data_IF_819401901391
#
_entry.id   IF_819401901391
#
_cell.length_a   1.000
_cell.length_b   1.000
_cell.length_c   1.000
_cell.angle_alpha   90.00
_cell.angle_beta   90.00
_cell.angle_gamma   90.00
#
_symmetry.space_group_name_H-M   'P 1'
#
loop_
_entity.id
_entity.type
_entity.pdbx_description
1 polymer ?
#
# COMPACT_ATOMS: atom_id res chain seq x y z
N UNK A 1 -2.03 -3.32 39.23
CA UNK A 1 -3.18 -3.92 39.16
C UNK A 1 -2.86 -5.32 38.88
N UNK A 2 -3.55 -5.78 39.95
CA UNK A 2 -2.91 -7.34 39.77
C UNK A 2 -3.91 -7.97 38.72
N UNK A 3 -3.55 -8.38 37.54
CA UNK A 3 -4.13 -9.30 36.31
C UNK A 3 -4.67 -10.73 36.63
N UNK A 4 -6.11 -10.35 37.36
CA UNK A 4 -6.86 -11.99 37.48
C UNK A 4 -7.33 -12.40 36.27
N UNK A 5 -6.34 -13.27 35.01
CA UNK A 5 -6.39 -13.93 34.04
C UNK A 5 -7.59 -14.92 34.69
N UNK A 6 -8.97 -15.22 33.48
CA UNK A 6 -9.40 -16.17 33.57
C UNK A 6 -8.98 -17.41 33.31
N UNK A 7 -9.56 -18.10 34.40
CA UNK A 7 -9.70 -19.76 34.19
C UNK A 7 -9.17 -19.98 32.79
N UNK A 8 -10.06 -20.13 31.77
CA UNK A 8 -9.36 -20.38 30.68
C UNK A 8 -8.63 -19.82 29.62
N UNK A 9 -8.07 -18.36 30.05
CA UNK A 9 -7.05 -17.66 29.30
C UNK A 9 -5.58 -17.76 30.17
N UNK A 10 -5.56 -18.98 31.68
CA UNK A 10 -4.61 -19.31 32.33
C UNK A 10 -4.30 -20.68 31.77
N UNK A 11 -5.60 -21.50 31.32
CA UNK A 11 -4.80 -23.02 31.02
C UNK A 11 -4.58 -22.86 29.65
N UNK A 12 -4.63 -21.83 28.76
CA UNK A 12 -4.25 -21.75 27.36
C UNK A 12 -2.92 -21.59 27.56
N UNK A 13 -2.63 -20.16 28.66
CA UNK A 13 -1.10 -19.81 28.54
C UNK A 13 -0.13 -20.82 29.06
N UNK A 14 -0.92 -21.94 29.81
CA UNK A 14 -0.14 -23.34 30.78
C UNK A 14 -0.10 -24.10 29.89
N UNK A 15 -0.85 -24.70 28.77
CA UNK A 15 -0.24 -25.51 27.97
C UNK A 15 0.28 -24.83 26.82
N UNK A 16 0.37 -23.50 26.15
CA UNK A 16 1.34 -22.75 25.51
C UNK A 16 2.92 -22.93 25.82
N UNK A 17 2.80 -22.74 27.31
CA UNK A 17 4.26 -23.02 27.79
C UNK A 17 5.43 -24.33 28.22
N UNK A 18 3.89 -25.14 28.56
CA UNK A 18 4.36 -26.66 28.24
C UNK A 18 4.99 -26.83 27.11
N UNK A 19 4.12 -26.50 25.94
CA UNK A 19 4.49 -27.03 24.56
C UNK A 19 5.89 -26.04 24.28
N UNK A 20 5.96 -24.83 24.36
CA UNK A 20 7.11 -24.05 24.20
C UNK A 20 8.36 -25.00 25.32
N UNK A 21 8.11 -25.42 26.28
CA UNK A 21 9.25 -26.50 26.99
C UNK A 21 9.67 -27.45 26.55
N UNK A 22 8.49 -28.02 26.24
CA UNK A 22 8.92 -29.71 25.09
C UNK A 22 9.45 -29.47 23.71
N UNK A 23 9.25 -28.74 23.04
CA UNK A 23 9.55 -27.97 21.82
C UNK A 23 11.20 -27.47 21.40
N UNK A 24 11.49 -26.99 23.16
CA UNK A 24 13.10 -26.21 23.15
C UNK A 24 13.64 -27.29 23.51
N UNK A 25 13.65 -28.54 23.72
CA UNK A 25 13.98 -29.49 24.70
C UNK A 25 14.63 -29.13 26.34
N UNK A 26 13.86 -28.19 26.37
CA UNK A 26 13.81 -28.07 28.41
C UNK A 26 13.22 -29.38 29.22
N UNK A 27 13.57 -30.76 28.93
CA UNK A 27 12.64 -31.72 29.77
C UNK A 27 12.59 -31.67 31.23
N UNK A 28 13.69 -31.37 31.76
CA UNK A 28 13.78 -31.07 32.94
C UNK A 28 12.29 -30.12 34.05
N UNK A 29 12.64 -29.01 33.25
CA UNK A 29 11.46 -28.15 33.17
C UNK A 29 10.34 -27.92 32.68
N UNK A 30 9.59 -28.97 32.06
CA UNK A 30 8.85 -29.39 31.00
C UNK A 30 8.01 -30.13 32.53
N UNK A 31 8.79 -31.39 33.03
CA UNK A 31 7.88 -32.19 33.91
C UNK A 31 7.59 -31.99 35.01
N UNK A 32 8.61 -30.65 35.88
CA UNK A 32 8.45 -29.82 36.99
C UNK A 32 7.24 -28.86 36.46
N UNK A 33 6.91 -28.27 35.47
CA UNK A 33 5.83 -27.18 35.50
C UNK A 33 4.63 -27.94 34.82
N UNK A 34 4.82 -29.17 34.59
CA UNK A 34 3.56 -29.94 34.25
C UNK A 34 2.78 -30.25 35.68
N UNK A 35 3.80 -30.37 36.50
CA UNK A 35 2.99 -30.84 37.83
C UNK A 35 2.99 -29.87 38.72
N UNK A 36 3.38 -28.70 38.54
CA UNK A 36 2.75 -27.31 39.42
C UNK A 36 1.63 -26.88 38.57
N UNK A 37 1.51 -27.27 37.27
CA UNK A 37 0.33 -26.74 36.29
C UNK A 37 -0.98 -28.11 36.58
N UNK A 38 -0.89 -28.91 37.42
CA UNK A 38 -1.98 -29.83 37.09
C UNK A 38 -2.55 -30.22 35.74
N UNK A 39 -1.86 -29.92 34.74
CA UNK A 39 -2.09 -30.40 33.29
C UNK A 39 -1.88 -31.96 32.99
N UNK A 40 -3.01 -32.00 32.53
CA UNK A 40 -3.18 -34.02 31.98
C UNK A 40 -2.10 -34.47 30.69
N UNK A 41 -1.67 -35.46 30.96
CA UNK A 41 -0.39 -35.64 30.18
C UNK A 41 -0.91 -36.30 28.61
N UNK A 42 -2.09 -35.73 27.97
CA UNK A 42 -2.42 -35.60 26.48
C UNK A 42 -2.14 -34.07 26.26
N UNK A 43 -0.97 -33.55 25.91
CA UNK A 43 -0.82 -32.44 25.39
C UNK A 43 -0.43 -33.11 23.97
N UNK A 44 -0.06 -33.56 23.29
CA UNK A 44 0.51 -34.45 22.27
C UNK A 44 -0.81 -34.14 21.24
N UNK A 45 -1.70 -33.60 21.08
CA UNK A 45 -2.76 -33.08 19.77
C UNK A 45 -3.46 -32.09 20.01
N UNK A 46 -2.98 -30.89 19.95
CA UNK A 46 -3.50 -29.68 20.16
C UNK A 46 -2.50 -28.55 19.31
N UNK A 47 -3.47 -27.92 17.98
CA UNK A 47 -3.37 -26.88 17.70
C UNK A 47 -2.19 -25.60 18.08
N UNK A 48 -1.79 -26.33 19.05
CA UNK A 48 -0.84 -24.76 19.64
C UNK A 48 0.76 -24.70 19.86
N UNK A 49 1.05 -25.09 18.68
CA UNK A 49 3.20 -24.84 18.42
C UNK A 49 3.11 -23.49 17.94
N UNK A 50 3.93 -22.78 19.03
CA UNK A 50 4.72 -21.60 18.97
C UNK A 50 3.80 -20.46 19.09
N UNK A 51 2.43 -21.22 19.50
CA UNK A 51 1.60 -19.95 20.37
C UNK A 51 2.19 -18.68 21.28
N UNK A 52 3.13 -19.56 22.24
CA UNK A 52 3.87 -18.85 22.99
C UNK A 52 4.78 -17.54 22.45
N UNK A 53 5.79 -17.96 21.86
CA UNK A 53 6.55 -17.29 21.09
C UNK A 53 6.08 -16.03 19.89
N UNK A 54 4.59 -16.06 19.48
CA UNK A 54 4.29 -15.29 18.76
C UNK A 54 3.51 -14.17 19.80
N UNK A 55 3.03 -14.54 20.60
CA UNK A 55 2.36 -14.19 21.55
C UNK A 55 3.61 -13.26 22.93
N UNK A 56 4.53 -13.48 22.84
CA UNK A 56 6.11 -12.80 23.38
C UNK A 56 6.58 -12.05 22.42
N UNK A 57 6.27 -12.07 20.90
CA UNK A 57 6.88 -11.09 20.29
C UNK A 57 6.14 -10.18 19.98
N UNK A 58 4.86 -10.29 20.15
CA UNK A 58 3.74 -9.31 20.04
C UNK A 58 3.99 -8.49 21.23
N UNK A 59 3.74 -9.17 22.36
CA UNK A 59 3.76 -8.62 23.74
C UNK A 59 5.15 -7.23 24.29
N UNK A 60 6.44 -8.07 23.41
CA UNK A 60 7.36 -7.20 23.39
C UNK A 60 7.02 -6.18 22.61
N UNK A 61 6.76 -5.80 21.56
CA UNK A 61 6.65 -5.07 20.77
C UNK A 61 5.35 -3.79 21.63
N UNK A 62 4.26 -4.70 21.90
CA UNK A 62 3.43 -3.60 22.67
C UNK A 62 3.90 -2.98 23.98
N UNK A 63 5.38 -3.43 24.27
CA UNK A 63 5.55 -2.70 25.35
C UNK A 63 6.39 -1.85 24.80
N UNK A 64 7.01 -1.85 24.12
CA UNK A 64 8.43 -1.05 23.03
C UNK A 64 6.68 0.25 23.09
N UNK A 65 5.81 -0.08 22.37
CA UNK A 65 4.86 1.24 22.19
C UNK A 65 4.18 1.47 23.00
N UNK A 66 4.44 1.02 23.98
CA UNK A 66 3.80 1.67 25.78
C UNK A 66 4.66 2.66 25.99
N UNK A 67 5.96 2.24 25.87
CA UNK A 67 7.38 3.39 26.41
C UNK A 67 7.22 3.76 25.49
N UNK A 68 7.04 4.06 24.17
CA UNK A 68 7.13 5.81 23.15
C UNK A 68 5.96 6.21 23.52
N UNK A 69 4.78 5.81 23.34
CA UNK A 69 3.35 6.56 24.15
C UNK A 69 3.81 7.31 25.52
N UNK A 70 4.02 6.93 26.14
CA UNK A 70 4.74 7.46 27.39
C UNK A 70 5.82 8.77 27.22
N UNK A 71 6.71 8.56 26.37
CA UNK A 71 7.81 9.53 26.48
C UNK A 71 7.06 10.41 25.54
N UNK A 72 6.05 10.36 24.45
CA UNK A 72 5.26 10.78 23.77
C UNK A 72 4.28 12.26 24.72
N UNK A 73 3.60 11.21 25.65
CA UNK A 73 2.93 12.22 26.63
C UNK A 73 3.51 12.81 27.79
N UNK A 74 4.78 12.63 27.98
CA UNK A 74 5.22 13.36 28.98
C UNK A 74 5.90 14.10 27.80
N UNK A 75 6.49 14.45 26.68
CA UNK A 75 6.67 15.72 25.48
C UNK A 75 5.92 16.23 25.75
N UNK A 76 4.37 16.41 25.11
CA UNK A 76 3.12 16.77 24.98
C UNK A 76 2.74 17.35 26.30
N UNK A 77 3.02 16.94 27.59
CA UNK A 77 2.56 17.20 29.03
C UNK A 77 3.80 18.24 29.27
N UNK A 78 5.10 18.41 29.11
CA UNK A 78 5.66 19.24 29.19
C UNK A 78 5.42 20.55 28.15
N UNK A 79 4.83 20.26 26.92
CA UNK A 79 4.70 21.40 25.66
C UNK A 79 3.47 22.19 26.50
N UNK A 80 2.40 21.91 27.29
CA UNK A 80 1.46 21.84 27.98
C UNK A 80 1.88 22.76 28.77
N UNK A 81 2.53 22.03 29.78
CA UNK A 81 2.91 23.25 30.93
C UNK A 81 4.22 24.32 30.48
N UNK A 82 4.80 24.21 29.90
CA UNK A 82 5.77 25.56 29.26
C UNK A 82 5.05 26.62 28.65
N UNK A 83 3.82 26.28 27.69
CA UNK A 83 2.67 27.03 27.66
C UNK A 83 3.84 27.58 26.01
N UNK A 84 4.55 27.13 25.49
CA UNK A 84 5.11 27.64 24.35
C UNK A 84 6.05 26.03 23.48
N UNK A 85 5.43 26.04 22.40
CA UNK A 85 6.04 24.83 21.62
C UNK A 85 7.28 25.02 21.83
N UNK A 86 8.08 23.97 21.90
CA UNK A 86 9.40 23.57 21.71
C UNK A 86 9.82 23.19 20.55
N UNK A 87 10.31 24.62 19.62
CA UNK A 87 11.33 23.87 18.09
C UNK A 87 10.72 23.55 17.16
N UNK A 88 9.82 24.41 16.59
CA UNK A 88 9.14 24.36 15.28
C UNK A 88 9.06 22.85 14.57
N UNK A 89 8.23 22.33 15.07
CA UNK A 89 7.45 21.25 14.57
C UNK A 89 6.76 21.35 13.59
N UNK A 90 6.87 21.45 12.40
CA UNK A 90 6.27 21.51 10.86
C UNK A 90 5.26 20.91 11.43
N UNK A 91 4.20 21.31 10.97
CA UNK A 91 2.71 21.07 10.93
C UNK A 91 2.54 19.09 10.40
N UNK A 92 1.89 18.83 10.44
CA UNK A 92 1.89 17.17 9.77
C UNK A 92 1.44 17.46 8.03
N UNK A 93 0.79 18.25 7.48
CA UNK A 93 0.48 18.94 6.24
C UNK A 93 1.91 19.25 5.42
N UNK A 94 3.62 19.17 6.41
CA UNK A 94 4.48 19.91 5.32
C UNK A 94 5.61 18.98 5.66
N UNK A 95 4.90 17.47 6.53
CA UNK A 95 5.91 16.64 6.09
C UNK A 95 6.55 15.39 5.05
N UNK A 96 7.58 16.48 4.44
CA UNK A 96 8.03 15.30 3.22
C UNK A 96 9.10 14.52 3.93
N UNK A 97 9.72 13.16 3.04
CA UNK A 97 10.42 12.39 2.90
C UNK A 97 12.14 13.04 2.74
N UNK A 98 13.14 12.93 4.31
CA UNK A 98 14.48 13.33 4.39
C UNK A 98 15.13 11.91 4.25
N UNK A 99 16.62 12.48 3.38
CA UNK A 99 17.40 11.30 3.83
C UNK A 99 18.41 11.59 4.58
N UNK A 100 18.91 10.81 5.19
CA UNK A 100 19.10 9.24 4.81
C UNK A 100 17.44 8.42 5.61
N UNK A 101 17.60 7.43 4.60
CA UNK A 101 16.52 6.14 4.80
C UNK A 101 16.27 5.83 6.27
N UNK A 102 15.30 5.17 7.19
CA UNK A 102 15.52 5.26 8.16
C UNK A 102 15.65 3.61 8.12
N UNK A 103 15.13 3.10 7.27
CA UNK A 103 15.54 1.63 7.03
C UNK A 103 15.68 1.23 5.95
N UNK A 104 16.65 -0.03 5.65
CA UNK A 104 17.10 -0.33 4.06
C UNK A 104 16.96 -1.80 4.24
N UNK A 105 15.88 -2.81 3.69
CA UNK A 105 15.36 -3.72 3.58
C UNK A 105 15.09 -4.45 2.28
N UNK A 106 16.51 -5.19 2.63
CA UNK A 106 17.11 -6.40 1.46
C UNK A 106 16.73 -7.88 1.54
N UNK A 107 15.57 -8.27 1.93
CA UNK A 107 15.33 -9.72 1.75
C UNK A 107 14.63 -10.68 0.47
N UNK A 108 14.19 -9.46 -0.10
CA UNK A 108 13.57 -9.99 -1.65
C UNK A 108 15.00 -10.54 -2.87
N UNK A 109 15.21 -11.22 -3.46
CA UNK A 109 16.15 -12.02 -4.42
C UNK A 109 15.79 -10.89 -5.71
N UNK A 110 14.95 -10.74 -6.46
CA UNK A 110 15.19 -10.18 -7.44
C UNK A 110 14.07 -8.28 -7.67
N UNK A 111 14.31 -7.96 -8.61
CA UNK A 111 13.44 -6.58 -8.37
C UNK A 111 12.32 -6.61 -7.93
N UNK A 112 11.77 -5.62 -6.66
CA UNK A 112 10.76 -5.47 -6.22
C UNK A 112 10.07 -4.75 -7.06
N UNK A 113 8.81 -4.68 -7.31
CA UNK A 113 7.14 -4.29 -8.45
C UNK A 113 6.72 -3.35 -7.80
N UNK A 114 5.94 -3.55 -6.49
CA UNK A 114 5.32 -2.65 -5.62
C UNK A 114 5.23 -3.07 -4.18
N UNK A 115 5.07 -1.79 -3.81
CA UNK A 115 5.13 -1.50 -2.16
C UNK A 115 3.83 -0.65 -1.48
N UNK A 116 2.90 -1.21 -0.98
CA UNK A 116 1.70 -0.52 -0.31
C UNK A 116 1.80 -0.77 1.24
N UNK A 117 1.37 -0.02 2.15
CA UNK A 117 0.71 0.49 2.97
C UNK A 117 -0.30 -0.47 3.68
N UNK A 118 -0.34 -0.99 4.75
CA UNK A 118 -1.62 -1.40 5.24
C UNK A 118 -2.50 -0.37 5.72
N UNK A 119 -3.45 -0.46 5.70
CA UNK A 119 -4.43 0.91 6.31
C UNK A 119 -4.59 0.99 7.53
N UNK A 120 -4.89 0.05 8.41
CA UNK A 120 -4.99 0.13 9.74
C UNK A 120 -3.50 -0.10 10.84
N UNK A 121 -3.11 -1.50 10.47
CA UNK A 121 -1.94 -2.10 10.89
C UNK A 121 -0.50 -1.66 10.85
N UNK A 122 0.83 -1.16 11.32
CA UNK A 122 1.48 -0.47 11.19
C UNK A 122 2.63 -1.79 10.35
N UNK A 123 1.79 -2.50 8.98
CA UNK A 123 2.36 -3.16 8.43
C UNK A 123 2.85 -2.88 6.64
N UNK A 124 3.38 -3.02 6.23
CA UNK A 124 3.66 -2.77 4.93
C UNK A 124 3.62 -4.09 3.87
N UNK A 125 3.45 -4.20 2.88
CA UNK A 125 3.44 -5.25 1.67
C UNK A 125 3.93 -4.92 0.97
N UNK A 126 4.92 -5.68 0.11
CA UNK A 126 6.14 -5.67 -1.07
C UNK A 126 6.10 -7.25 -1.60
N UNK A 127 5.63 -7.06 -3.19
CA UNK A 127 5.87 -7.96 -4.06
C UNK A 127 7.04 -7.72 -5.00
N UNK A 128 7.79 -9.23 -5.35
CA UNK A 128 9.02 -8.90 -6.23
C UNK A 128 9.21 -10.05 -7.44
N UNK A 129 9.49 -9.65 -8.21
CA UNK A 129 10.05 -10.90 -9.32
C UNK A 129 10.20 -11.92 -9.35
N UNK A 130 10.89 -11.72 -7.73
CA UNK A 130 11.03 -13.45 -7.18
C UNK A 130 9.69 -14.94 -6.97
N UNK A 131 8.82 -14.30 -7.34
CA UNK A 131 7.27 -14.59 -6.93
C UNK A 131 6.75 -14.23 -5.46
N UNK A 132 7.12 -13.94 -4.97
CA UNK A 132 6.92 -13.75 -2.81
C UNK A 132 6.39 -12.27 -3.05
N UNK A 133 5.47 -12.21 -2.05
CA UNK A 133 5.00 -11.11 -0.93
C UNK A 133 5.49 -11.38 0.29
N UNK A 134 5.88 -9.98 0.34
CA UNK A 134 6.74 -10.07 2.25
C UNK A 134 5.40 -8.87 2.82
N UNK A 135 5.87 -9.30 3.97
CA UNK A 135 5.36 -8.49 4.88
C UNK A 135 6.20 -7.98 5.96
N UNK A 136 6.30 -6.66 6.38
CA UNK A 136 7.27 -5.73 6.86
C UNK A 136 6.24 -5.25 7.61
N UNK A 137 6.83 -4.72 9.14
CA UNK A 137 7.30 -3.49 9.77
C UNK A 137 7.37 -2.50 9.83
N UNK A 138 6.89 -1.26 9.37
CA UNK A 138 7.71 0.09 9.45
C UNK A 138 8.21 0.33 10.71
N UNK A 139 7.74 0.12 11.78
CA UNK A 139 8.42 0.82 12.97
C UNK A 139 9.58 0.34 13.49
N UNK A 140 9.54 -1.15 13.32
CA UNK A 140 10.83 -1.69 13.54
C UNK A 140 11.80 -1.96 12.86
N UNK A 141 11.81 -2.22 11.45
CA UNK A 141 12.05 -2.76 10.63
C UNK A 141 12.06 -3.93 10.43
N UNK A 142 11.54 -4.91 11.28
CA UNK A 142 10.99 -6.07 10.92
C UNK A 142 11.12 -7.03 10.15
N UNK A 143 11.15 -7.87 9.61
CA UNK A 143 10.56 -8.86 8.52
C UNK A 143 9.61 -10.05 9.17
N UNK A 144 8.64 -9.98 9.11
CA UNK A 144 7.42 -10.61 8.88
C UNK A 144 7.01 -11.95 8.67
N UNK A 145 6.70 -12.39 7.53
CA UNK A 145 6.11 -13.19 7.13
C UNK A 145 6.61 -12.74 5.36
N UNK A 146 6.43 -14.23 4.55
CA UNK A 146 6.82 -14.36 3.18
C UNK A 146 5.55 -15.09 2.71
N UNK A 147 4.89 -14.52 1.65
CA UNK A 147 3.50 -15.52 1.35
C UNK A 147 4.10 -15.79 0.27
N UNK A 148 3.38 -17.08 -0.54
CA UNK A 148 4.32 -18.04 -1.27
C UNK A 148 2.79 -18.49 -1.85
N UNK A 149 2.87 -18.38 -3.38
CA UNK A 149 1.82 -19.34 -3.87
C UNK A 149 1.70 -19.22 -5.64
N UNK A 150 2.50 -17.75 -5.96
CA UNK A 150 2.64 -17.44 -7.38
C UNK A 150 3.79 -18.29 -8.04
N UNK A 151 3.56 -19.06 -8.90
CA UNK A 151 4.83 -19.17 -10.20
C UNK A 151 5.67 -18.39 -10.69
N UNK A 152 5.31 -17.15 -10.64
CA UNK A 152 5.59 -16.29 -11.56
C UNK A 152 6.04 -14.82 -10.73
N UNK A 153 6.82 -13.94 -11.39
CA UNK A 153 6.54 -12.71 -10.99
C UNK A 153 5.48 -11.67 -10.88
N UNK A 154 5.15 -11.93 -9.03
CA UNK A 154 4.29 -10.65 -8.63
C UNK A 154 4.05 -9.47 -9.25
N UNK A 155 3.04 -9.07 -9.79
CA UNK A 155 3.16 -7.54 -10.74
C UNK A 155 3.13 -6.54 -9.42
N UNK A 156 1.67 -6.51 -9.34
CA UNK A 156 0.96 -5.50 -8.01
C UNK A 156 0.15 -5.77 -6.95
N UNK A 157 0.17 -5.35 -5.74
CA UNK A 157 -0.70 -6.02 -4.70
C UNK A 157 -1.63 -4.46 -4.20
N UNK A 158 -2.71 -4.70 -3.91
CA UNK A 158 -3.46 -4.16 -3.02
C UNK A 158 -4.50 -4.79 -1.96
N UNK A 159 -4.59 -4.03 -0.95
CA UNK A 159 -5.21 -4.26 0.44
C UNK A 159 -6.59 -3.67 0.24
N UNK A 160 -7.69 -4.67 0.77
CA UNK A 160 -9.06 -3.99 0.94
C UNK A 160 -8.82 -3.08 1.87
N UNK A 161 -10.14 -1.92 1.97
CA UNK A 161 -9.98 -0.48 2.73
C UNK A 161 -10.21 -1.33 4.54
N UNK A 162 -10.55 -2.24 4.57
CA UNK A 162 -10.75 -2.81 5.61
C UNK A 162 -9.43 -3.50 6.45
N UNK A 163 -8.35 -3.51 5.66
CA UNK A 163 -7.50 -4.50 5.58
C UNK A 163 -7.38 -6.07 5.70
N UNK A 164 -8.49 -6.34 5.45
CA UNK A 164 -8.24 -8.19 6.14
C UNK A 164 -8.07 -9.09 4.60
N UNK A 165 -8.33 -8.50 3.70
CA UNK A 165 -8.14 -9.09 2.31
C UNK A 165 -7.17 -8.51 1.52
N UNK A 166 -6.11 -9.32 1.08
CA UNK A 166 -4.86 -8.91 -0.08
C UNK A 166 -4.99 -9.01 -1.24
N UNK A 167 -4.90 -8.65 -2.26
CA UNK A 167 -4.70 -9.43 -3.48
C UNK A 167 -3.54 -8.72 -4.19
N UNK A 168 -3.03 -9.77 -5.01
CA UNK A 168 -2.10 -9.72 -5.69
C UNK A 168 -2.22 -10.34 -7.20
N UNK A 169 -1.66 -9.68 -7.70
CA UNK A 169 -1.51 -10.30 -9.25
C UNK A 169 -0.06 -10.47 -10.03
N UNK A 170 0.07 -11.16 -10.77
CA UNK A 170 1.27 -11.82 -11.13
C UNK A 170 1.15 -12.49 -12.97
N UNK A 171 2.50 -12.18 -13.25
CA UNK A 171 3.06 -12.99 -14.68
C UNK A 171 2.31 -14.14 -14.65
N UNK A 172 1.92 -15.07 -13.64
CA UNK A 172 1.52 -16.43 -13.71
C UNK A 172 -0.39 -16.40 -14.40
N UNK A 173 -0.70 -15.44 -14.88
CA UNK A 173 -2.45 -15.21 -15.28
C UNK A 173 -3.33 -15.75 -13.86
N UNK A 174 -2.67 -15.33 -13.34
CA UNK A 174 -3.85 -15.46 -11.71
C UNK A 174 -3.52 -14.49 -10.80
N UNK A 175 -4.62 -14.42 -10.44
CA UNK A 175 -4.63 -12.99 -9.14
C UNK A 175 -5.58 -14.05 -7.71
N UNK A 176 -4.46 -13.42 -7.16
CA UNK A 176 -4.34 -14.09 -5.40
C UNK A 176 -5.51 -13.20 -4.70
N UNK A 177 -6.09 -13.99 -3.88
CA UNK A 177 -6.52 -13.37 -2.61
C UNK A 177 -6.63 -13.84 -1.19
N UNK A 178 -5.47 -13.26 -0.34
CA UNK A 178 -4.97 -14.00 0.50
C UNK A 178 -5.77 -13.04 1.78
N UNK A 179 -5.74 -14.33 3.33
CA UNK A 179 -6.52 -13.65 4.19
C UNK A 179 -5.04 -13.12 4.91
N UNK A 180 -5.25 -11.57 5.35
CA UNK A 180 -4.04 -11.23 5.76
C UNK A 180 -4.19 -10.87 7.51
N UNK A 181 -5.55 -11.54 8.68
CA UNK A 181 -5.72 -11.48 9.18
C UNK A 181 -5.85 -12.72 10.45
N UNK A 182 -5.85 -14.03 9.45
CA UNK A 182 -5.81 -15.14 10.37
C UNK A 182 -4.90 -15.93 10.16
N UNK A 183 -4.98 -16.46 8.83
CA UNK A 183 -3.98 -17.64 8.50
C UNK A 183 -2.55 -17.05 7.61
N UNK A 184 -3.07 -15.81 6.56
CA UNK A 184 -2.08 -15.93 5.80
C UNK A 184 -1.94 -16.77 4.49
N UNK A 185 -2.98 -17.42 4.64
CA UNK A 185 -3.24 -18.33 2.96
C UNK A 185 -3.64 -17.95 1.97
N UNK A 186 -3.60 -18.15 0.88
CA UNK A 186 -4.87 -17.72 -0.55
C UNK A 186 -5.88 -18.66 -0.19
N UNK A 187 -6.79 -17.74 0.11
CA UNK A 187 -8.07 -18.20 0.22
C UNK A 187 -8.50 -18.61 -1.31
N UNK A 188 -8.01 -17.77 -2.57
CA UNK A 188 -8.80 -17.79 -3.38
C UNK A 188 -7.72 -17.54 -4.86
N UNK A 189 -7.97 -18.54 -6.11
CA UNK A 189 -7.06 -18.19 -7.18
C UNK A 189 -7.72 -18.01 -8.28
N UNK A 190 -7.93 -16.70 -8.90
CA UNK A 190 -8.99 -16.28 -9.71
C UNK A 190 -8.08 -16.44 -11.08
N UNK A 191 -8.46 -17.10 -11.76
CA UNK A 191 -8.15 -17.51 -13.55
C UNK A 191 -9.07 -16.98 -14.42
N UNK A 192 -8.33 -16.40 -15.65
CA UNK A 192 -9.59 -16.21 -16.96
C UNK A 192 -8.90 -14.86 -17.44
N UNK A 193 -7.65 -14.39 -17.27
CA UNK A 193 -7.01 -13.34 -18.39
C UNK A 193 -6.10 -14.24 -19.12
N UNK A 194 -5.37 -13.70 -20.09
CA UNK A 194 -4.88 -14.43 -21.24
C UNK A 194 -3.41 -14.35 -21.36
N UNK A 195 -2.98 -13.17 -20.23
CA UNK A 195 -1.60 -12.81 -20.59
C UNK A 195 -1.66 -12.18 -19.44
N UNK A 196 -0.07 -11.44 -19.14
CA UNK A 196 0.74 -11.07 -17.78
C UNK A 196 -0.45 -9.93 -17.23
N UNK A 197 -0.90 -10.24 -16.13
CA UNK A 197 -1.63 -9.18 -14.98
C UNK A 197 -0.85 -8.12 -14.43
N UNK A 198 -0.86 -6.66 -15.04
CA UNK A 198 0.43 -6.16 -14.21
C UNK A 198 -0.65 -5.10 -12.89
N UNK A 199 -1.68 -5.16 -12.76
CA UNK A 199 -1.85 -4.39 -11.88
C UNK A 199 -3.53 -5.33 -11.25
N UNK A 200 -3.42 -4.60 -10.17
CA UNK A 200 -4.89 -5.15 -9.33
C UNK A 200 -5.67 -4.20 -8.20
N UNK A 201 -6.68 -4.11 -8.06
CA UNK A 201 -6.94 -3.17 -7.22
C UNK A 201 -8.54 -3.32 -6.54
N UNK A 202 -8.61 -3.46 -5.18
CA UNK A 202 -9.68 -3.16 -4.82
C UNK A 202 -10.64 -2.42 -4.63
N UNK A 203 -12.15 -2.01 -5.28
CA UNK A 203 -13.35 -0.91 -5.17
C UNK A 203 -13.25 -1.27 -3.76
N UNK A 204 -13.01 0.03 -3.54
CA UNK A 204 -13.81 0.77 -1.96
C UNK A 204 -14.62 0.20 -1.17
N UNK A 205 -15.68 -0.24 -2.00
CA UNK A 205 -16.98 -1.44 -1.19
C UNK A 205 -16.35 -2.42 -0.80
N UNK A 206 -15.46 -2.91 -1.24
CA UNK A 206 -14.94 -4.39 -0.79
C UNK A 206 -15.36 -5.38 -1.67
N UNK A 207 -16.34 -5.04 -2.65
CA UNK A 207 -17.11 -6.45 -3.23
C UNK A 207 -16.60 -7.33 -4.73
N UNK A 208 -15.66 -6.43 -5.24
CA UNK A 208 -14.74 -6.39 -6.33
C UNK A 208 -14.04 -6.13 -6.19
N UNK A 209 -13.30 -6.30 -7.61
CA UNK A 209 -11.78 -6.32 -7.35
C UNK A 209 -11.52 -6.05 -9.05
N UNK A 210 -10.66 -5.38 -9.67
CA UNK A 210 -9.85 -4.95 -11.27
C UNK A 210 -9.26 -4.81 -11.49
N UNK A 211 -8.95 -5.91 -12.85
CA UNK A 211 -7.57 -6.01 -12.98
C UNK A 211 -6.97 -5.95 -14.07
N UNK A 212 -6.07 -5.47 -14.92
CA UNK A 212 -5.46 -5.07 -16.00
C UNK A 212 -4.46 -5.89 -15.94
N UNK A 213 -4.11 -6.19 -17.76
CA UNK A 213 -3.66 -6.97 -18.39
C UNK A 213 -2.86 -6.44 -19.73
N UNK A 214 -2.17 -7.58 -20.02
CA UNK A 214 -1.36 -7.46 -21.53
C UNK A 214 -2.18 -7.90 -22.30
N UNK A 215 -3.01 -8.45 -22.02
CA UNK A 215 -4.18 -9.35 -23.11
C UNK A 215 -5.30 -8.21 -23.58
N UNK A 216 -4.96 -6.82 -23.23
CA UNK A 216 -5.76 -5.82 -23.84
C UNK A 216 -7.00 -5.36 -23.14
N UNK A 217 -7.38 -6.48 -21.98
CA UNK A 217 -8.54 -6.22 -20.91
C UNK A 217 -8.13 -5.68 -19.68
N UNK A 218 -9.57 -5.30 -19.13
CA UNK A 218 -9.59 -5.37 -17.93
C UNK A 218 -11.10 -6.10 -17.70
N UNK A 219 -10.67 -6.93 -16.30
CA UNK A 219 -11.68 -7.51 -15.59
C UNK A 219 -12.13 -7.06 -14.40
N UNK A 220 -13.33 -7.19 -14.17
CA UNK A 220 -13.71 -6.56 -13.06
C UNK A 220 -14.66 -8.33 -12.35
N UNK A 221 -14.16 -8.64 -10.89
CA UNK A 221 -14.25 -9.97 -10.03
C UNK A 221 -14.88 -9.58 -8.92
N UNK A 222 -15.84 -10.82 -8.53
CA UNK A 222 -16.80 -10.63 -7.50
C UNK A 222 -15.61 -11.32 -6.50
N UNK A 223 -15.62 -10.40 -5.39
CA UNK A 223 -14.40 -11.05 -4.37
C UNK A 223 -15.21 -12.58 -3.82
N UNK A 224 -16.89 -12.42 -3.54
CA UNK A 224 -17.62 -13.06 -2.47
C UNK A 224 -17.70 -14.73 -3.55
N UNK A 225 -17.92 -14.75 -4.58
CA UNK A 225 -17.49 -15.53 -5.71
C UNK A 225 -16.41 -15.78 -6.63
N UNK A 226 -15.54 -15.46 -6.72
CA UNK A 226 -14.39 -14.99 -7.54
C UNK A 226 -14.84 -15.57 -9.09
N UNK A 227 -15.97 -15.28 -9.46
CA UNK A 227 -16.18 -15.33 -10.92
C UNK A 227 -15.91 -13.65 -11.68
N UNK A 228 -15.13 -14.09 -12.74
CA UNK A 228 -15.54 -12.62 -13.62
C UNK A 228 -16.75 -11.79 -14.53
N UNK A 229 -17.37 -10.71 -13.64
CA UNK A 229 -18.37 -10.17 -13.55
C UNK A 229 -18.33 -9.22 -15.31
N UNK A 230 -17.40 -8.70 -15.28
CA UNK A 230 -17.53 -8.05 -16.29
C UNK A 230 -15.80 -8.00 -16.94
N UNK A 231 -16.10 -7.77 -18.27
CA UNK A 231 -14.69 -7.41 -19.27
C UNK A 231 -15.03 -6.31 -20.06
N UNK A 232 -13.83 -4.86 -19.32
CA UNK A 232 -13.92 -4.02 -20.12
C UNK A 232 -12.78 -3.65 -21.35
N UNK A 233 -13.26 -3.60 -22.84
CA UNK A 233 -12.07 -3.53 -23.82
C UNK A 233 -12.57 -2.13 -24.38
N UNK A 234 -10.86 -1.75 -24.70
CA UNK A 234 -10.70 -0.29 -25.15
C UNK A 234 -9.67 0.17 -25.47
N UNK A 235 -8.29 -0.25 -24.86
CA UNK A 235 -7.09 -0.21 -25.13
C UNK A 235 -6.91 -0.69 -26.11
N UNK A 236 -5.69 -0.35 -27.39
CA UNK A 236 -5.21 -0.99 -28.02
C UNK A 236 -3.99 -2.11 -27.88
N UNK A 237 -3.72 -2.11 -26.81
CA UNK A 237 -1.76 -2.56 -26.49
C UNK A 237 -2.19 -2.78 -25.27
N UNK A 238 -1.23 -3.30 -23.81
CA UNK A 238 -1.03 -3.65 -23.31
C UNK A 238 -1.50 -2.07 -21.75
N UNK A 239 -2.47 -2.93 -20.85
CA UNK A 239 -3.11 -1.91 -19.93
C UNK A 239 -2.20 -2.02 -18.52
N UNK A 240 -1.71 -0.97 -18.35
CA UNK A 240 -0.50 -1.07 -17.49
C UNK A 240 -1.08 -0.93 -16.08
N UNK A 241 -1.91 -0.69 -15.79
CA UNK A 241 -2.32 0.15 -14.48
C UNK A 241 -3.73 0.19 -14.27
N UNK A 242 -4.85 0.08 -13.00
CA UNK A 242 -6.05 0.28 -13.20
C UNK A 242 -6.01 0.65 -11.73
N UNK A 243 -6.74 1.63 -11.48
CA UNK A 243 -6.97 2.66 -10.38
C UNK A 243 -8.21 3.26 -10.14
N UNK A 244 -8.99 3.03 -9.08
CA UNK A 244 -10.31 3.20 -8.73
C UNK A 244 -10.65 4.37 -8.56
N UNK A 245 -11.27 5.13 -8.33
CA UNK A 245 -11.90 6.57 -7.68
C UNK A 245 -11.80 6.70 -6.03
N UNK A 246 -12.10 7.45 -5.31
CA UNK A 246 -12.14 7.47 -4.04
C UNK A 246 -13.76 7.08 -3.54
N UNK A 247 -14.41 7.43 -4.43
CA UNK A 247 -16.04 7.14 -4.25
C UNK A 247 -16.49 5.61 -4.60
N UNK A 248 -15.48 4.99 -5.29
CA UNK A 248 -15.94 3.65 -6.26
C UNK A 248 -16.97 3.84 -6.82
N UNK A 249 -17.38 5.09 -7.76
CA UNK A 249 -18.13 5.68 -9.09
C UNK A 249 -17.42 4.76 -10.12
N UNK A 250 -16.08 5.34 -10.08
CA UNK A 250 -15.23 5.52 -11.76
C UNK A 250 -13.58 4.71 -11.75
N UNK A 251 -13.22 4.22 -12.67
CA UNK A 251 -11.70 3.98 -12.63
C UNK A 251 -11.50 4.52 -13.84
N UNK A 252 -10.00 4.34 -13.43
CA UNK A 252 -9.03 5.15 -14.42
C UNK A 252 -7.96 3.69 -14.97
N UNK A 253 -7.50 3.73 -15.76
CA UNK A 253 -6.71 2.70 -16.49
C UNK A 253 -5.47 3.14 -17.75
N UNK A 254 -4.38 2.77 -17.71
CA UNK A 254 -3.58 3.34 -18.29
C UNK A 254 -2.75 2.17 -18.76
N UNK A 255 -2.17 2.29 -20.38
CA UNK A 255 -1.65 1.71 -20.93
C UNK A 255 -0.52 1.95 -21.97
N UNK A 256 0.58 0.94 -23.05
CA UNK A 256 1.43 1.58 -24.01
C UNK A 256 0.51 2.23 -24.93
N UNK A 257 -1.12 2.31 -25.41
CA UNK A 257 -1.47 3.17 -26.39
C UNK A 257 -0.99 4.47 -26.04
N UNK A 258 -0.46 5.04 -24.85
CA UNK A 258 -0.34 6.34 -24.99
C UNK A 258 -1.40 7.39 -24.05
N UNK A 259 -2.70 5.99 -24.24
CA UNK A 259 -3.86 7.10 -23.60
C UNK A 259 -4.03 6.75 -21.85
N UNK A 260 -4.85 7.52 -21.38
CA UNK A 260 -5.14 7.30 -20.09
C UNK A 260 -7.24 7.11 -20.14
N UNK A 261 -7.80 6.23 -19.82
CA UNK A 261 -9.31 5.77 -19.99
C UNK A 261 -9.58 6.02 -18.97
N UNK A 262 -11.07 6.48 -18.79
CA UNK A 262 -12.08 6.56 -17.71
C UNK A 262 -12.97 5.89 -17.94
N UNK A 263 -13.44 4.93 -16.68
CA UNK A 263 -14.62 4.15 -16.98
C UNK A 263 -15.46 4.59 -16.03
N UNK A 264 -16.68 4.15 -15.87
CA UNK A 264 -17.97 4.16 -14.95
C UNK A 264 -17.64 2.80 -14.04
N UNK A 265 -18.21 2.50 -13.20
CA UNK A 265 -17.79 1.13 -12.78
C UNK A 265 -19.36 0.54 -13.08
N UNK A 266 -20.37 1.13 -13.15
CA UNK A 266 -21.95 1.02 -13.27
C UNK A 266 -22.39 0.53 -14.94
N UNK A 267 -21.46 1.64 -15.39
CA UNK A 267 -21.53 1.55 -17.08
C UNK A 267 -20.64 0.38 -17.60
N UNK A 268 -20.91 -0.10 -18.28
CA UNK A 268 -20.15 -0.78 -19.31
C UNK A 268 -19.35 0.09 -20.40
N UNK A 269 -19.67 1.07 -20.62
CA UNK A 269 -18.91 2.61 -21.22
C UNK A 269 -17.89 3.22 -21.03
N UNK A 270 -16.77 3.39 -21.34
CA UNK A 270 -16.05 4.51 -21.58
C UNK A 270 -16.47 5.73 -21.36
N UNK A 271 -16.12 6.20 -20.64
CA UNK A 271 -16.31 7.76 -20.30
C UNK A 271 -15.66 8.62 -21.04
N UNK A 272 -14.43 8.34 -21.21
CA UNK A 272 -13.34 9.56 -21.62
C UNK A 272 -12.40 8.99 -21.88
N UNK A 273 -11.48 9.25 -23.17
CA UNK A 273 -10.41 8.57 -23.56
C UNK A 273 -9.16 10.38 -23.84
N UNK A 274 -8.10 10.52 -22.40
CA UNK A 274 -7.20 11.14 -22.29
C UNK A 274 -6.11 11.09 -23.09
N UNK A 275 -6.02 12.29 -24.16
CA UNK A 275 -4.79 11.90 -25.11
C UNK A 275 -3.79 12.68 -24.75
N UNK A 276 -2.41 12.77 -25.12
CA UNK A 276 -1.29 14.05 -24.54
C UNK A 276 0.10 13.27 -23.95
N UNK A 277 0.28 12.12 -23.83
CA UNK A 277 1.50 11.90 -23.36
C UNK A 277 1.83 11.01 -24.79
N UNK A 278 3.28 11.18 -24.89
CA UNK A 278 4.20 10.88 -26.14
C UNK A 278 4.66 9.51 -26.14
N UNK A 279 4.72 8.91 -25.20
CA UNK A 279 4.80 7.52 -24.52
C UNK A 279 4.01 6.54 -23.93
N UNK A 280 4.21 5.46 -23.93
CA UNK A 280 3.40 4.83 -23.13
C UNK A 280 3.40 4.86 -21.08
N UNK A 281 2.31 5.15 -21.00
CA UNK A 281 1.71 5.61 -19.72
C UNK A 281 1.90 4.08 -18.28
N UNK A 282 2.28 4.84 -17.70
CA UNK A 282 2.88 3.50 -16.39
C UNK A 282 2.29 3.86 -15.34
N UNK A 283 1.86 4.80 -14.88
CA UNK A 283 1.13 4.89 -13.40
C UNK A 283 0.09 5.78 -13.29
N UNK A 284 -0.58 5.89 -12.91
CA UNK A 284 -1.71 6.90 -12.31
C UNK A 284 -2.15 6.67 -11.04
N UNK A 285 -2.32 8.31 -10.41
CA UNK A 285 -3.33 8.34 -9.42
C UNK A 285 -4.34 9.15 -9.28
N UNK A 286 -5.43 8.99 -9.01
CA UNK A 286 -6.60 10.07 -8.22
C UNK A 286 -5.95 11.21 -7.19
N UNK A 287 -6.70 12.06 -7.59
CA UNK A 287 -6.36 12.98 -6.82
C UNK A 287 -7.18 12.79 -5.15
N UNK A 288 -6.68 13.32 -4.41
CA UNK A 288 -7.97 13.31 -3.05
C UNK A 288 -8.45 14.22 -2.56
N UNK A 289 -9.72 14.14 -2.46
CA UNK A 289 -10.22 15.81 -1.85
C UNK A 289 -9.35 16.82 -0.68
N UNK A 290 -8.24 16.42 -0.18
CA UNK A 290 -7.67 17.25 0.27
C UNK A 290 -6.55 17.75 -0.75
N UNK A 291 -6.48 17.17 -1.52
CA UNK A 291 -5.54 17.83 -2.90
C UNK A 291 -6.17 19.60 -3.74
N UNK A 292 -7.45 18.88 -3.29
CA UNK A 292 -8.13 19.81 -4.54
C UNK A 292 -8.11 21.21 -4.16
N UNK A 293 -7.89 22.20 -3.11
CA UNK A 293 -7.58 23.32 -2.97
C UNK A 293 -6.82 23.85 -3.55
N UNK A 294 -4.77 23.13 -3.97
CA UNK A 294 -4.27 22.98 -4.18
C UNK A 294 -4.05 23.29 -5.75
N UNK A 295 -4.81 22.20 -6.58
CA UNK A 295 -5.23 21.84 -7.84
C UNK A 295 -5.84 23.18 -8.14
N UNK A 296 -6.56 24.02 -7.62
CA UNK A 296 -7.55 24.81 -8.47
C UNK A 296 -8.54 25.96 -7.51
N UNK A 297 -8.01 27.00 -6.83
CA UNK A 297 -8.87 27.78 -6.59
C UNK A 297 -9.09 28.77 -7.59
N UNK A 298 -8.57 28.61 -9.47
CA UNK A 298 -8.68 29.40 -10.24
C UNK A 298 -9.73 28.52 -10.91
N UNK A 299 -9.42 27.40 -11.31
CA UNK A 299 -10.36 26.50 -12.38
C UNK A 299 -11.58 25.93 -12.17
N UNK A 300 -11.95 25.68 -10.59
CA UNK A 300 -13.37 25.18 -9.40
C UNK A 300 -13.94 26.61 -10.23
N UNK A 301 -13.59 27.92 -9.99
CA UNK A 301 -14.41 29.08 -10.35
C UNK A 301 -15.10 29.36 -11.91
N UNK A 302 -14.62 28.62 -12.69
CA UNK A 302 -14.90 28.29 -14.00
C UNK A 302 -16.55 27.34 -14.07
N UNK A 303 -16.08 26.56 -12.86
CA UNK A 303 -17.22 25.33 -12.97
C UNK A 303 -18.69 25.65 -12.22
N UNK A 304 -18.35 26.95 -11.48
CA UNK A 304 -19.48 27.46 -10.64
C UNK A 304 -20.58 28.35 -11.44
N UNK A 305 -20.47 28.47 -12.47
CA UNK A 305 -21.80 28.32 -13.18
C UNK A 305 -23.01 27.84 -12.81
N UNK A 306 -23.78 28.03 -11.63
CA UNK A 306 -25.06 27.48 -11.03
C UNK A 306 -25.19 26.31 -11.28
N UNK A 307 -25.22 25.57 -10.06
CA UNK A 307 -26.10 24.42 -9.74
C UNK A 307 -25.11 23.54 -9.11
N UNK A 308 -25.71 22.99 -7.53
CA UNK A 308 -25.52 21.61 -7.18
C UNK A 308 -23.99 21.21 -6.99
N UNK A 309 -23.14 21.70 -6.66
CA UNK A 309 -21.21 20.96 -6.22
C UNK A 309 -22.13 19.35 -6.81
N UNK A 310 -20.85 18.94 -7.65
CA UNK A 310 -20.83 17.55 -7.73
C UNK A 310 -20.01 17.36 -7.10
N UNK A 311 -19.95 16.16 -6.66
CA UNK A 311 -18.75 15.66 -5.70
C UNK A 311 -17.63 15.79 -6.59
N UNK A 312 -16.67 16.88 -6.16
CA UNK A 312 -15.56 17.20 -7.46
C UNK A 312 -14.22 15.62 -6.86
N UNK A 313 -14.21 14.64 -5.89
CA UNK A 313 -13.67 14.08 -5.63
C UNK A 313 -13.03 13.00 -6.38
N UNK A 314 -13.64 13.12 -7.64
CA UNK A 314 -13.17 11.89 -8.98
C UNK A 314 -12.95 13.22 -10.16
N UNK A 315 -13.01 14.07 -10.16
CA UNK A 315 -12.68 15.31 -11.09
C UNK A 315 -11.10 15.31 -11.94
N UNK A 316 -9.96 14.42 -10.96
CA UNK A 316 -8.63 14.77 -11.51
C UNK A 316 -8.14 13.93 -10.91
N UNK A 317 -7.11 13.52 -12.22
CA UNK A 317 -6.20 12.13 -12.38
C UNK A 317 -4.93 13.05 -12.43
N UNK A 318 -3.87 12.27 -12.12
CA UNK A 318 -2.45 12.25 -12.57
C UNK A 318 -2.19 11.34 -12.69
N UNK A 319 -1.37 11.22 -14.15
CA UNK A 319 -0.36 9.97 -15.39
C UNK A 319 1.14 10.39 -15.15
N UNK A 320 1.71 9.42 -15.17
CA UNK A 320 3.27 9.42 -14.99
C UNK A 320 3.72 8.51 -16.58
N UNK A 321 4.38 8.92 -16.96
CA UNK A 321 4.68 8.29 -18.07
C UNK A 321 6.27 8.09 -18.48
N UNK A 322 6.56 7.30 -19.51
CA UNK A 322 8.07 7.35 -19.93
C UNK A 322 8.23 8.56 -21.06
N UNK A 323 7.45 9.23 -21.11
CA UNK A 323 7.90 10.18 -21.81
C UNK A 323 8.88 11.59 -20.59
N UNK A 324 8.73 11.04 -19.36
CA UNK A 324 9.07 11.48 -17.87
C UNK A 324 8.75 12.84 -17.39
N UNK A 325 7.42 12.86 -18.16
CA UNK A 325 6.39 13.94 -17.42
C UNK A 325 5.13 12.97 -16.60
N UNK A 326 4.67 14.20 -15.17
CA UNK A 326 3.69 13.70 -15.11
C UNK A 326 2.99 14.80 -15.27
N UNK A 327 1.00 14.17 -15.70
CA UNK A 327 0.53 14.84 -15.78
C UNK A 327 -0.88 15.26 -15.04
N UNK A 328 -1.50 16.32 -14.87
CA UNK A 328 -2.61 16.40 -14.15
C UNK A 328 -3.67 16.58 -14.92
N UNK A 329 -5.11 16.27 -15.00
CA UNK A 329 -5.95 15.98 -15.79
C UNK A 329 -7.20 16.16 -15.11
N UNK A 330 -8.08 17.31 -15.63
CA UNK A 330 -9.43 17.30 -15.49
C UNK A 330 -10.20 15.80 -16.38
N UNK A 331 -10.81 15.16 -15.86
CA UNK A 331 -11.67 13.81 -16.43
C UNK A 331 -12.54 14.38 -17.23
N UNK A 332 -13.45 15.33 -16.65
CA UNK A 332 -14.99 15.81 -17.14
C UNK A 332 -14.58 16.47 -18.31
N UNK A 333 -13.50 17.38 -18.73
CA UNK A 333 -13.28 17.92 -19.87
C UNK A 333 -12.10 17.80 -20.55
N UNK A 334 -11.58 16.61 -20.19
CA UNK A 334 -10.58 15.88 -21.20
C UNK A 334 -9.21 17.27 -21.40
N UNK A 335 -9.42 18.03 -20.29
CA UNK A 335 -8.28 19.07 -20.14
C UNK A 335 -6.82 18.57 -19.68
N UNK A 336 -6.01 18.71 -20.22
CA UNK A 336 -4.46 18.54 -19.33
C UNK A 336 -4.28 19.87 -18.56
N UNK A 337 -4.43 20.34 -17.05
CA UNK A 337 -4.71 21.22 -16.35
C UNK A 337 -2.96 22.18 -16.35
N UNK A 338 -2.25 21.16 -15.98
CA UNK A 338 -0.77 21.02 -16.27
C UNK A 338 0.23 19.96 -16.04
N UNK A 339 1.48 20.34 -16.39
CA UNK A 339 2.31 18.88 -16.42
C UNK A 339 3.85 19.32 -15.37
N UNK A 340 4.46 18.27 -14.64
CA UNK A 340 5.60 18.20 -14.15
C UNK A 340 6.19 18.15 -15.02
N UNK A 341 7.99 18.50 -15.07
CA UNK A 341 8.78 18.14 -15.85
C UNK A 341 9.91 18.40 -14.73
N UNK A 342 10.87 16.91 -15.01
CA UNK A 342 12.14 17.61 -14.10
C UNK A 342 12.29 15.69 -13.43
N UNK A 343 11.87 14.68 -14.06
CA UNK A 343 12.72 13.47 -13.79
C UNK A 343 13.67 13.17 -15.43
N UNK A 344 14.34 12.52 -15.15
CA UNK A 344 15.22 12.74 -15.86
C UNK A 344 14.80 11.21 -17.53
N UNK A 345 14.27 10.34 -16.17
CA UNK A 345 13.44 8.96 -17.27
C UNK A 345 12.03 8.71 -16.73
N UNK A 346 11.91 7.29 -16.90
CA UNK A 346 10.68 6.75 -16.73
C UNK A 346 10.24 7.18 -15.46
N UNK A 347 8.66 7.33 -15.71
CA UNK A 347 7.82 7.98 -14.28
C UNK A 347 7.16 6.70 -14.07
N UNK A 348 7.65 5.51 -12.67
CA UNK A 348 7.20 4.35 -12.61
C UNK A 348 6.30 4.69 -11.43
N UNK A 349 6.22 5.64 -10.31
CA UNK A 349 5.14 5.39 -9.47
C UNK A 349 4.91 7.43 -9.12
N UNK A 350 4.02 7.12 -8.99
CA UNK A 350 3.13 8.69 -8.11
C UNK A 350 2.25 8.45 -7.01
N UNK A 351 2.20 8.95 -6.34
CA UNK A 351 1.30 9.09 -4.98
C UNK A 351 0.88 10.60 -4.07
N UNK A 352 0.26 10.81 -3.44
CA UNK A 352 -0.12 11.89 -3.08
C UNK A 352 0.23 11.73 -1.48
N UNK A 353 0.70 12.96 -1.34
CA UNK A 353 0.68 13.41 0.34
C UNK A 353 -0.81 12.97 1.06
N UNK A 354 -0.99 12.60 2.25
CA UNK A 354 -2.24 12.86 2.88
C UNK A 354 -2.98 13.69 2.26
N UNK A 355 -2.26 15.27 2.99
CA UNK A 355 -2.91 16.48 2.91
C UNK A 355 -3.21 17.24 1.79
N UNK A 356 -2.37 16.28 0.69
CA UNK A 356 -3.15 16.92 -0.63
C UNK A 356 -1.93 18.16 -1.20
N UNK A 357 -1.14 18.79 -0.10
CA UNK A 357 0.22 19.59 -0.50
C UNK A 357 0.97 19.31 -1.57
N UNK A 358 1.11 18.33 -1.52
CA UNK A 358 2.28 17.53 -2.02
C UNK A 358 1.93 16.32 -3.07
N UNK A 359 2.90 16.10 -4.53
CA UNK A 359 3.22 14.65 -4.89
C UNK A 359 3.86 14.57 -4.34
N UNK A 360 4.31 12.68 -4.99
CA UNK A 360 5.51 12.10 -4.50
C UNK A 360 5.60 11.06 -5.46
N UNK A 361 6.70 11.32 -6.62
CA UNK A 361 7.26 9.96 -7.58
C UNK A 361 8.37 9.70 -7.71
N UNK A 362 8.25 9.00 -8.66
CA UNK A 362 9.70 7.97 -8.65
C UNK A 362 9.84 7.03 -9.78
N UNK A 363 11.09 7.39 -10.00
CA UNK A 363 11.56 7.28 -11.83
C UNK A 363 12.36 6.24 -11.83
N UNK A 364 13.02 5.61 -12.99
CA UNK A 364 14.23 4.90 -13.50
C UNK A 364 15.40 5.90 -13.44
N UNK A 365 15.14 7.02 -13.01
CA UNK A 365 16.45 8.17 -13.12
C UNK A 365 17.02 7.91 -11.62
N UNK A 366 16.84 6.92 -10.69
CA UNK A 366 16.80 6.40 -9.60
C UNK A 366 16.50 7.40 -8.10
N UNK A 367 15.81 8.36 -8.63
CA UNK A 367 15.33 9.54 -7.43
C UNK A 367 13.89 9.42 -7.18
N UNK A 368 13.43 9.51 -5.68
CA UNK A 368 12.12 10.60 -5.61
C UNK A 368 12.05 11.82 -5.49
N UNK A 369 11.36 12.18 -6.30
CA UNK A 369 10.82 13.61 -6.14
C UNK A 369 9.68 14.18 -5.60
N UNK A 370 9.56 15.10 -5.01
CA UNK A 370 8.59 15.48 -3.97
C UNK A 370 8.30 17.16 -4.62
N UNK A 371 6.78 17.14 -5.40
CA UNK A 371 6.54 18.29 -6.09
C UNK A 371 5.38 18.96 -5.37
N UNK A 372 5.47 20.28 -4.80
CA UNK A 372 4.49 21.14 -4.57
C UNK A 372 3.48 21.06 -5.55
N UNK A 373 2.13 21.00 -4.73
CA UNK A 373 1.04 20.64 -5.80
C UNK A 373 0.76 22.28 -6.31
N UNK A 374 0.61 23.01 -5.19
CA UNK A 374 0.88 24.09 -5.63
C UNK A 374 1.97 24.92 -5.75
N UNK A 375 1.91 25.80 -6.68
CA UNK A 375 3.07 26.47 -7.40
C UNK A 375 3.79 25.71 -8.75
N UNK A 376 3.54 24.14 -8.59
CA UNK A 376 3.86 23.48 -9.84
C UNK A 376 4.99 22.82 -9.68
N UNK A 377 5.81 22.96 -8.95
CA UNK A 377 7.78 22.95 -8.93
C UNK A 377 7.81 21.65 -7.70
N UNK A 378 9.00 21.04 -8.37
CA UNK A 378 9.95 20.27 -7.92
C UNK A 378 10.66 20.66 -6.40
N UNK A 379 10.05 20.48 -5.18
CA UNK A 379 11.11 21.28 -4.09
C UNK A 379 12.02 20.32 -3.50
N UNK A 380 11.91 19.16 -3.62
CA UNK A 380 13.08 18.58 -3.44
C UNK A 380 13.54 17.10 -3.97
N UNK A 381 14.44 16.51 -4.33
CA UNK A 381 14.85 15.41 -4.98
C UNK A 381 15.80 14.59 -4.39
N UNK A 382 15.06 13.08 -4.06
CA UNK A 382 16.14 12.67 -3.01
C UNK A 382 16.56 11.42 -4.04
N UNK A 383 17.97 10.67 -4.06
CA UNK A 383 18.53 9.52 -4.45
C UNK A 383 18.02 8.74 -3.49
N UNK A 384 16.90 7.37 -4.18
CA UNK A 384 16.33 6.99 -3.36
C UNK A 384 17.12 5.86 -3.23
N UNK A 385 17.21 5.26 -4.52
CA UNK A 385 18.06 3.81 -4.62
C UNK A 385 19.27 4.24 -5.60
N UNK A 386 20.18 2.84 -5.44
CA UNK A 386 21.13 2.70 -6.24
C UNK A 386 21.16 2.47 -7.38
N UNK A 387 19.85 1.50 -7.66
CA UNK A 387 19.16 1.79 -9.09
C UNK A 387 17.99 1.96 -9.63
N UNK A 388 16.88 1.67 -10.31
CA UNK A 388 15.43 2.52 -10.60
C UNK A 388 14.71 1.95 -9.48
N UNK A 389 13.46 2.87 -9.53
CA UNK A 389 12.75 3.13 -8.07
C UNK A 389 11.66 2.75 -9.06
N UNK A 390 11.01 1.75 -8.40
CA UNK A 390 9.68 1.11 -9.60
C UNK A 390 8.24 0.90 -8.93
N UNK A 391 8.20 1.73 -7.49
CA UNK A 391 7.07 1.78 -6.58
C UNK A 391 7.48 2.70 -5.38
N UNK A 392 6.27 3.35 -5.15
CA UNK A 392 6.21 4.10 -4.09
C UNK A 392 4.53 4.34 -3.19
N UNK A 393 4.43 4.22 -2.44
CA UNK A 393 3.77 4.36 -1.11
C UNK A 393 3.76 5.34 0.03
N UNK A 394 2.40 6.06 0.10
CA UNK A 394 2.40 7.21 1.41
C UNK A 394 1.69 6.57 2.50
N UNK A 395 1.94 6.35 3.59
CA UNK A 395 0.89 6.40 4.76
C UNK A 395 0.27 7.48 4.67
N UNK A 396 -1.08 6.66 4.84
CA UNK A 396 -2.26 7.76 5.21
C UNK A 396 -2.36 8.53 5.88
N UNK A 397 -1.60 8.32 7.15
CA UNK A 397 -1.88 9.02 8.87
C UNK A 397 -0.50 9.61 9.36
N UNK A 398 0.52 8.43 8.81
CA UNK A 398 1.55 8.19 9.77
C UNK A 398 3.02 9.08 8.72
N UNK A 399 3.98 9.69 8.94
CA UNK A 399 5.27 10.48 8.29
C UNK A 399 5.89 9.75 7.79
N UNK A 400 5.32 8.19 7.46
CA UNK A 400 6.54 7.05 5.83
C UNK A 400 5.94 7.22 4.76
N UNK A 401 6.87 7.30 4.40
CA UNK A 401 7.26 6.61 2.83
C UNK A 401 8.06 5.32 2.57
N UNK A 402 7.52 4.75 1.85
CA UNK A 402 8.08 3.20 1.39
C UNK A 402 8.40 3.66 0.04
N UNK A 403 9.67 3.51 -0.70
CA UNK A 403 9.98 3.32 -2.29
C UNK A 403 10.77 1.63 -1.81
N UNK A 404 10.15 0.54 -3.14
CA UNK A 404 10.48 -0.57 -3.85
C UNK A 404 11.66 0.06 -5.14
N UNK A 405 12.61 -1.22 -5.29
CA UNK A 405 13.72 -0.73 -6.17
C UNK A 405 14.40 -1.88 -7.09
N UNK A 406 14.52 -1.54 -8.17
CA UNK A 406 15.45 -2.87 -8.81
C UNK A 406 16.75 -3.52 -8.07
N UNK A 407 17.21 -2.97 -7.25
CA UNK A 407 18.29 -3.12 -6.57
C UNK A 407 17.71 -4.04 -5.15
N UNK A 408 16.89 -5.03 -5.46
CA UNK A 408 16.02 -5.89 -4.80
C UNK A 408 15.60 -5.41 -3.51
N UNK A 409 16.10 -3.94 -2.54
CA UNK A 409 15.88 -3.00 -1.71
C UNK A 409 14.29 -2.46 -1.73
N UNK A 410 13.78 -2.37 -0.35
CA UNK A 410 12.43 -1.64 0.34
C UNK A 410 13.01 -0.43 1.45
N UNK A 411 12.98 0.58 0.36
CA UNK A 411 13.85 1.56 1.44
C UNK A 411 12.22 2.41 2.28
N UNK A 412 12.53 2.56 3.83
CA UNK A 412 11.14 3.48 4.41
C UNK A 412 11.95 5.05 4.87
N UNK A 413 11.49 5.93 4.56
CA UNK A 413 11.90 6.78 4.50
C UNK A 413 10.57 7.52 5.73
N UNK A 414 10.82 8.42 6.45
CA UNK A 414 10.81 9.10 7.24
C UNK A 414 10.11 10.73 7.24
N UNK A 415 9.09 11.20 7.16
CA UNK A 415 9.21 12.61 6.96
C UNK A 415 8.94 13.46 7.87
N UNK A 416 9.70 14.70 7.72
CA UNK A 416 9.94 15.65 8.84
C UNK A 416 10.01 17.23 8.41
#
# INVERSE_FOLDING_TARGET
>A
MSMNLSGKQRDELNRAIADYLQSSGYHASFSAFMGEADLNENVGDIKSSGILEKKWTSVLRLQKKVMDLESKLKDTEKEIASGAPTRDKRKPEEWIPRAPERFELSSHRMPVNRVIFHPKYTYFASCSEDSTIKIWDFESGEYERTLKGHTAAVQDISFDKSGTLLASCSADLTIKIWDFVNSFDCMKTLKGHDHNISSVTFVPSGDYLLSASRDRQVKMWEVSSGYCIHTFCGHTDWVRMVRVSYDGSQFATCGNDHTVRVWSIQGKAEKMTLHGHEHVVECIAWVPDTALPYIGHQDLAKMNGGGSEPALSNAFLLSGSRDKTIRCWNVHTNQCLFVLTGHDNWVRGITFHPHGKYIVSVSDDKSMKIWATEGRRCQKTISAHGKFVTSVDFHPKLPYVVTGGEDMCVKVWECR
#
